data_IF_806169730192
#
_entry.id   IF_806169730192
#
_cell.length_a   1.000
_cell.length_b   1.000
_cell.length_c   1.000
_cell.angle_alpha   90.00
_cell.angle_beta   90.00
_cell.angle_gamma   90.00
#
_symmetry.space_group_name_H-M   'P 1'
#
loop_
_entity.id
_entity.type
_entity.pdbx_description
1 polymer ?
#
# COMPACT_ATOMS: atom_id res chain seq x y z
N UNK A 1 68.70 -13.64 44.22
CA UNK A 1 67.48 -14.15 44.89
C UNK A 1 66.19 -13.51 44.39
N UNK A 2 64.98 -14.37 44.88
CA UNK A 2 63.98 -15.17 43.41
C UNK A 2 63.53 -13.39 42.82
N UNK A 3 63.46 -13.53 41.76
CA UNK A 3 62.03 -13.18 40.91
C UNK A 3 60.87 -13.17 41.27
N UNK A 4 59.67 -12.46 41.17
CA UNK A 4 58.50 -13.35 40.36
C UNK A 4 57.47 -11.98 39.74
N UNK A 5 56.95 -12.45 38.68
CA UNK A 5 56.64 -11.59 37.60
C UNK A 5 54.89 -11.05 37.65
N UNK A 6 54.47 -10.87 36.76
CA UNK A 6 53.37 -10.72 36.18
C UNK A 6 52.68 -9.78 36.51
N UNK A 7 51.77 -8.70 36.05
CA UNK A 7 51.12 -9.09 34.65
C UNK A 7 51.02 -7.43 34.22
N UNK A 8 50.95 -6.74 33.35
CA UNK A 8 50.40 -6.01 32.19
C UNK A 8 49.17 -6.01 32.12
N UNK A 9 48.63 -4.84 32.62
CA UNK A 9 47.10 -5.02 32.38
C UNK A 9 47.13 -4.23 30.69
N UNK A 10 46.55 -4.58 29.77
CA UNK A 10 46.32 -4.23 28.53
C UNK A 10 45.59 -3.21 28.94
N UNK A 11 45.39 -1.95 28.41
CA UNK A 11 43.80 -0.95 27.93
C UNK A 11 43.05 -1.77 27.01
N UNK A 12 41.70 -2.83 27.41
CA UNK A 12 41.21 -2.88 26.44
C UNK A 12 40.51 -1.37 26.57
N UNK A 13 40.52 -0.71 25.35
CA UNK A 13 39.32 0.11 25.07
C UNK A 13 38.41 -0.78 24.96
N UNK A 14 37.26 -1.04 25.56
CA UNK A 14 36.11 -1.65 24.88
C UNK A 14 35.17 -0.55 23.89
N UNK A 15 35.72 -0.85 22.56
CA UNK A 15 34.92 -0.71 21.63
C UNK A 15 33.41 -1.16 21.39
N UNK A 16 32.32 -0.89 22.17
CA UNK A 16 31.00 -0.52 21.89
C UNK A 16 30.69 -1.13 20.14
N UNK A 17 31.28 -2.09 18.80
CA UNK A 17 30.59 -2.63 18.29
C UNK A 17 29.32 -2.76 18.45
N UNK A 18 28.22 -1.43 18.25
CA UNK A 18 27.07 -1.83 18.35
C UNK A 18 26.73 -2.32 16.72
N UNK A 19 26.89 -3.39 16.86
CA UNK A 19 26.55 -4.32 15.38
C UNK A 19 24.97 -4.04 15.39
N UNK A 20 24.61 -2.36 15.07
CA UNK A 20 23.55 -2.20 14.39
C UNK A 20 23.06 -3.58 13.30
N UNK A 21 22.48 -4.58 13.96
CA UNK A 21 21.41 -5.59 12.77
C UNK A 21 20.50 -4.40 11.39
N UNK A 22 21.53 -4.47 10.83
CA UNK A 22 21.03 -4.26 9.34
C UNK A 22 20.12 -5.34 9.16
N UNK A 23 18.60 -5.01 9.86
CA UNK A 23 17.75 -6.08 9.53
C UNK A 23 17.52 -5.35 7.82
N UNK A 24 17.27 -6.23 7.05
CA UNK A 24 17.68 -5.89 5.46
C UNK A 24 15.99 -6.53 5.20
N UNK A 25 14.74 -5.43 5.70
CA UNK A 25 13.36 -5.24 5.78
C UNK A 25 13.14 -4.99 4.48
N UNK A 26 12.44 -6.89 3.55
CA UNK A 26 12.32 -6.56 2.58
C UNK A 26 10.77 -5.40 2.12
N UNK A 27 11.09 -5.01 1.20
CA UNK A 27 10.15 -3.45 0.98
C UNK A 27 8.60 -4.32 1.03
N UNK A 28 7.73 -3.56 1.67
CA UNK A 28 6.32 -4.41 1.63
C UNK A 28 5.60 -3.04 1.18
N UNK A 29 4.51 -3.69 0.44
CA UNK A 29 2.98 -2.24 -0.27
C UNK A 29 2.55 -1.88 1.22
N UNK A 30 2.76 -0.78 0.65
CA UNK A 30 1.44 0.61 1.89
C UNK A 30 0.46 1.03 0.65
N UNK A 31 -0.88 0.63 1.69
CA UNK A 31 -1.95 1.89 0.48
C UNK A 31 -1.98 3.05 1.40
N UNK A 32 -2.88 3.69 0.76
CA UNK A 32 -2.77 5.47 0.68
C UNK A 32 -4.32 5.95 0.30
N UNK A 33 -4.81 6.02 1.41
CA UNK A 33 -6.51 5.88 0.87
C UNK A 33 -6.94 7.72 1.25
N UNK A 34 -7.53 7.85 0.39
CA UNK A 34 -8.31 9.14 0.02
C UNK A 34 -9.45 9.65 1.10
N UNK A 35 -9.57 9.85 2.35
CA UNK A 35 -10.95 10.02 3.28
C UNK A 35 -11.75 11.50 2.72
N UNK A 36 -10.93 12.15 1.75
CA UNK A 36 -11.99 13.69 1.37
C UNK A 36 -12.55 13.78 0.22
N UNK A 37 -12.23 12.19 -0.91
CA UNK A 37 -12.80 11.91 -2.14
C UNK A 37 -13.58 10.70 -1.63
N UNK A 38 -15.21 10.90 -2.24
CA UNK A 38 -16.21 9.61 -1.92
C UNK A 38 -15.72 8.75 -3.07
N UNK A 39 -16.33 7.40 -2.74
CA UNK A 39 -16.75 6.17 -3.88
C UNK A 39 -17.30 6.89 -5.21
N UNK A 40 -18.61 7.32 -4.88
CA UNK A 40 -19.20 8.35 -6.01
C UNK A 40 -18.74 9.17 -6.83
N UNK A 41 -17.80 10.09 -6.39
CA UNK A 41 -16.99 10.71 -7.16
C UNK A 41 -15.90 9.66 -8.43
N UNK A 42 -15.36 8.95 -7.76
CA UNK A 42 -15.05 7.61 -8.22
C UNK A 42 -15.67 7.12 -9.94
N UNK A 43 -17.02 6.63 -9.08
CA UNK A 43 -17.60 6.09 -9.78
C UNK A 43 -18.30 6.93 -10.77
N UNK A 44 -17.91 8.21 -11.09
CA UNK A 44 -18.74 9.66 -11.80
C UNK A 44 -17.71 9.39 -12.54
N UNK A 45 -16.51 9.45 -12.35
CA UNK A 45 -15.12 9.68 -13.50
C UNK A 45 -15.20 8.65 -14.03
N UNK A 46 -15.43 7.22 -13.66
CA UNK A 46 -15.43 6.04 -14.70
C UNK A 46 -16.33 6.13 -15.64
N UNK A 47 -17.75 6.54 -15.06
CA UNK A 47 -19.29 6.43 -16.02
C UNK A 47 -19.12 7.71 -16.83
N UNK A 48 -18.62 8.66 -17.17
CA UNK A 48 -18.46 10.29 -17.31
C UNK A 48 -17.75 10.30 -18.83
N UNK A 49 -17.56 8.60 -18.98
CA UNK A 49 -16.22 8.39 -20.45
C UNK A 49 -17.18 8.28 -21.67
N UNK A 50 -18.48 8.13 -21.61
CA UNK A 50 -19.61 7.91 -22.54
C UNK A 50 -19.73 9.26 -23.70
N UNK A 51 -19.64 10.48 -23.03
CA UNK A 51 -20.74 11.52 -23.91
C UNK A 51 -19.80 13.02 -24.00
N UNK A 52 -18.61 13.44 -23.56
CA UNK A 52 -18.21 14.26 -23.69
C UNK A 52 -16.68 14.71 -24.00
N UNK A 53 -15.99 14.88 -24.84
CA UNK A 53 -14.62 15.41 -25.56
C UNK A 53 -13.68 15.82 -24.54
N UNK A 54 -12.89 15.30 -24.22
CA UNK A 54 -11.28 16.06 -24.22
C UNK A 54 -10.82 16.12 -22.61
N UNK A 55 -11.49 15.97 -21.11
CA UNK A 55 -10.77 15.75 -19.96
C UNK A 55 -10.49 14.07 -19.65
N UNK A 56 -9.59 13.92 -20.20
CA UNK A 56 -8.83 12.73 -19.34
C UNK A 56 -9.70 11.35 -19.10
N UNK A 57 -10.09 10.71 -19.76
CA UNK A 57 -10.63 9.41 -20.02
C UNK A 57 -9.91 8.43 -18.89
N UNK A 58 -10.26 7.64 -17.32
CA UNK A 58 -9.10 6.96 -16.97
C UNK A 58 -8.94 5.92 -17.65
N UNK A 59 -9.81 5.33 -18.06
CA UNK A 59 -9.38 4.43 -19.04
C UNK A 59 -7.51 4.70 -19.80
N UNK A 60 -7.48 5.29 -20.21
CA UNK A 60 -6.03 6.09 -20.78
C UNK A 60 -4.46 5.40 -19.59
N UNK A 61 -5.14 5.20 -18.48
CA UNK A 61 -4.05 5.38 -17.27
C UNK A 61 -4.77 3.57 -17.23
N UNK A 62 -5.26 3.08 -17.54
CA UNK A 62 -5.00 1.58 -17.13
C UNK A 62 -4.62 0.59 -17.81
N UNK A 63 -3.51 -0.39 -16.95
CA UNK A 63 -2.49 -0.92 -17.42
C UNK A 63 -2.82 -2.71 -16.51
N UNK A 64 -3.75 -2.96 -15.87
CA UNK A 64 -4.13 -3.94 -15.84
C UNK A 64 -5.31 -4.31 -15.26
N UNK A 65 -6.27 -5.26 -15.71
CA UNK A 65 -7.10 -5.64 -14.87
C UNK A 65 -7.48 -7.24 -14.64
N UNK A 66 -7.85 -7.49 -13.66
CA UNK A 66 -8.24 -8.82 -12.60
C UNK A 66 -9.24 -8.91 -12.21
N UNK A 67 -9.68 -10.12 -12.40
CA UNK A 67 -10.66 -11.14 -10.90
C UNK A 67 -10.26 -11.27 -10.13
N UNK A 68 -10.81 -11.05 -8.66
CA UNK A 68 -10.38 -11.76 -7.63
C UNK A 68 -11.57 -12.39 -6.89
N UNK A 69 -11.55 -13.52 -6.73
CA UNK A 69 -12.47 -14.68 -5.84
C UNK A 69 -12.36 -14.55 -4.68
N UNK A 70 -12.70 -13.83 -3.12
CA UNK A 70 -12.99 -14.19 -2.07
C UNK A 70 -13.93 -14.66 -1.36
N UNK A 71 -13.67 -15.80 -0.45
CA UNK A 71 -14.53 -16.27 0.07
C UNK A 71 -14.34 -16.31 1.62
N UNK A 72 -15.41 -15.62 2.55
CA UNK A 72 -15.56 -15.54 3.75
C UNK A 72 -16.16 -16.55 4.55
N UNK A 73 -15.60 -17.59 5.30
CA UNK A 73 -15.93 -18.63 6.03
C UNK A 73 -16.22 -18.11 7.59
N UNK A 74 -16.50 -19.09 8.74
CA UNK A 74 -16.53 -19.08 9.27
C UNK A 74 -14.97 -19.19 10.30
N UNK A 75 -14.59 -19.61 9.68
CA UNK A 75 -13.06 -19.85 10.06
C UNK A 75 -12.44 -18.84 9.53
N UNK A 76 -12.23 -18.30 8.53
CA UNK A 76 -11.44 -17.36 7.73
C UNK A 76 -11.79 -16.77 6.78
N UNK A 77 -10.64 -15.93 5.83
CA UNK A 77 -10.92 -15.64 5.08
C UNK A 77 -9.92 -16.32 4.05
N UNK A 78 -10.28 -16.45 2.59
CA UNK A 78 -9.83 -17.62 1.69
C UNK A 78 -9.86 -16.72 0.28
N UNK A 79 -8.40 -16.43 -0.77
CA UNK A 79 -8.45 -16.54 -1.54
C UNK A 79 -8.28 -17.16 -2.91
N UNK A 80 -8.82 -17.45 -3.85
CA UNK A 80 -8.75 -17.90 -5.42
C UNK A 80 -7.46 -17.27 -5.69
N UNK A 81 -6.75 -18.34 -6.74
CA UNK A 81 -5.29 -18.02 -7.41
C UNK A 81 -5.14 -19.22 -8.00
N UNK A 82 -4.94 -18.83 -9.55
CA UNK A 82 -4.41 -20.15 -10.05
C UNK A 82 -5.25 -21.47 -9.73
N UNK A 83 -6.62 -21.72 -9.74
CA UNK A 83 -7.76 -22.96 -9.27
C UNK A 83 -6.81 -23.35 -8.33
N UNK A 84 -6.36 -22.46 -6.96
CA UNK A 84 -6.18 -22.67 -5.68
C UNK A 84 -6.86 -22.14 -4.80
N UNK A 85 -7.00 -22.73 -3.78
CA UNK A 85 -7.50 -21.68 -2.32
C UNK A 85 -6.68 -21.52 -1.38
N UNK A 86 -6.27 -20.43 -1.29
CA UNK A 86 -5.12 -20.21 0.37
C UNK A 86 -6.10 -19.14 1.20
N UNK A 87 -5.99 -19.61 2.70
CA UNK A 87 -6.23 -18.50 3.67
C UNK A 87 -5.44 -17.83 3.97
N UNK A 88 -5.79 -16.41 3.84
CA UNK A 88 -5.27 -15.39 4.60
C UNK A 88 -5.85 -15.21 5.72
N UNK A 89 -4.33 -14.30 6.12
CA UNK A 89 -4.21 -13.54 7.74
C UNK A 89 -4.15 -12.11 7.27
N UNK A 90 -5.17 -11.32 8.06
CA UNK A 90 -4.83 -10.05 8.62
C UNK A 90 -3.40 -9.53 9.52
N UNK A 91 -2.58 -8.89 9.21
CA UNK A 91 -1.41 -8.52 9.59
C UNK A 91 -1.93 -6.59 9.93
N UNK A 92 -2.24 -6.33 10.71
CA UNK A 92 -2.71 -5.47 11.59
C UNK A 92 -1.43 -4.15 11.43
N UNK A 93 -1.58 -2.93 11.32
CA UNK A 93 -0.50 -2.22 11.31
C UNK A 93 -1.31 -0.36 11.70
N UNK A 94 -0.35 0.12 12.61
CA UNK A 94 -0.84 1.70 12.96
C UNK A 94 -1.52 2.44 11.25
N UNK A 95 -2.25 2.95 10.98
CA UNK A 95 -2.61 3.63 10.47
C UNK A 95 -2.13 5.36 10.73
N UNK A 96 -1.29 5.66 9.66
CA UNK A 96 -0.68 7.12 10.35
C UNK A 96 -1.91 7.90 9.22
N UNK A 97 -2.17 8.65 9.60
CA UNK A 97 -2.64 10.35 9.11
C UNK A 97 -1.90 11.38 8.79
N UNK A 98 -1.89 11.86 7.30
CA UNK A 98 -0.86 13.04 6.70
C UNK A 98 -1.79 13.81 6.08
N UNK A 99 -1.36 15.19 6.56
CA UNK A 99 -1.68 16.52 4.86
C UNK A 99 -0.72 16.53 4.11
N UNK A 100 -0.44 16.38 3.20
CA UNK A 100 0.27 16.88 1.80
C UNK A 100 -0.29 18.14 1.31
N UNK A 101 0.73 19.10 1.90
CA UNK A 101 -0.28 20.32 1.52
C UNK A 101 0.39 21.08 0.21
N UNK A 102 -0.32 21.71 -0.52
CA UNK A 102 -0.27 22.66 -2.09
C UNK A 102 0.32 23.71 -1.09
N UNK A 103 0.84 24.77 -1.69
CA UNK A 103 1.23 26.16 -1.63
C UNK A 103 -0.05 26.87 -1.42
N UNK A 104 -1.29 26.51 -2.10
CA UNK A 104 -2.89 26.93 -1.43
C UNK A 104 -2.88 26.00 -0.39
N UNK A 105 -3.92 26.93 0.49
CA UNK A 105 -4.58 26.60 1.58
C UNK A 105 -5.81 25.17 2.12
N UNK A 106 -5.70 24.52 1.21
CA UNK A 106 -5.93 23.02 0.85
C UNK A 106 -5.44 22.07 0.89
N UNK A 107 -5.33 21.50 1.95
CA UNK A 107 -3.86 19.90 1.79
C UNK A 107 -5.05 18.99 1.00
N UNK A 108 -4.05 17.94 0.98
CA UNK A 108 -4.28 16.50 0.47
C UNK A 108 -4.45 15.55 1.70
N UNK A 109 -5.96 15.60 2.08
CA UNK A 109 -5.26 14.72 3.40
C UNK A 109 -5.64 13.04 2.92
N UNK A 110 -4.89 11.95 3.70
CA UNK A 110 -4.82 11.04 3.04
C UNK A 110 -3.99 9.86 4.70
N UNK A 111 -4.79 8.95 4.21
CA UNK A 111 -4.43 7.71 5.60
C UNK A 111 -3.31 6.90 4.76
N UNK A 112 -2.32 6.56 5.49
CA UNK A 112 -1.60 5.50 4.77
C UNK A 112 -1.26 4.42 6.20
N UNK A 113 -2.23 3.30 5.28
CA UNK A 113 -2.09 1.72 5.76
C UNK A 113 -1.24 0.81 5.31
N UNK A 114 -0.54 0.51 6.11
CA UNK A 114 0.71 -0.90 5.77
C UNK A 114 0.17 -1.85 6.40
N UNK A 115 -1.17 -2.37 6.41
CA UNK A 115 -1.81 -3.53 6.62
C UNK A 115 -1.77 -4.41 5.90
N UNK A 116 -1.60 -5.24 6.10
CA UNK A 116 -1.78 -6.50 4.50
C UNK A 116 -2.38 -7.70 5.23
N UNK A 117 -3.04 -8.86 3.91
CA UNK A 117 -3.09 -9.54 4.27
C UNK A 117 -2.15 -10.74 3.94
N UNK A 118 -1.52 -11.67 4.57
CA UNK A 118 -0.57 -12.16 4.73
C UNK A 118 -1.28 -14.16 3.99
N UNK A 119 -0.13 -14.50 2.80
CA UNK A 119 -0.91 -15.38 2.57
C UNK A 119 -0.69 -16.79 2.92
N UNK A 120 -1.59 -17.76 3.53
CA UNK A 120 -0.86 -19.28 3.34
C UNK A 120 0.47 -19.72 2.84
N UNK A 121 1.37 -20.21 3.26
CA UNK A 121 2.58 -21.05 2.32
C UNK A 121 2.06 -21.98 1.40
N UNK A 122 0.99 -22.48 2.16
CA UNK A 122 0.30 -23.96 1.30
C UNK A 122 -1.26 -24.03 1.01
N UNK A 123 -1.95 -24.61 -0.25
CA UNK A 123 -3.44 -24.13 -0.18
C UNK A 123 -3.73 -24.73 0.28
N UNK A 124 -5.27 -24.47 0.59
CA UNK A 124 -6.22 -25.07 1.72
C UNK A 124 -6.90 -25.76 0.60
N UNK A 125 -7.45 -27.20 1.42
CA UNK A 125 -7.65 -28.02 0.68
C UNK A 125 -9.74 -27.91 0.54
N UNK A 126 -9.92 -27.20 1.64
CA UNK A 126 -11.20 -27.16 2.17
C UNK A 126 -11.40 -25.38 2.56
N UNK A 127 -12.68 -25.60 2.44
CA UNK A 127 -13.21 -24.42 3.02
C UNK A 127 -14.98 -24.44 3.53
N UNK A 128 -14.51 -23.92 4.92
CA UNK A 128 -16.52 -23.90 5.57
C UNK A 128 -17.09 -24.53 4.72
N UNK A 129 -17.98 -24.69 5.37
CA UNK A 129 -19.73 -25.13 4.62
C UNK A 129 -20.32 -23.81 5.00
N UNK A 130 -20.43 -23.26 5.48
CA UNK A 130 -21.04 -21.80 5.65
C UNK A 130 -20.06 -20.72 5.03
N UNK A 131 -20.25 -20.73 3.95
CA UNK A 131 -19.59 -19.37 3.14
C UNK A 131 -20.31 -18.92 2.98
N UNK A 132 -19.58 -17.71 2.14
CA UNK A 132 -20.04 -16.06 0.96
C UNK A 132 -18.40 -16.12 0.06
N UNK A 133 -18.98 -16.00 -0.85
CA UNK A 133 -18.42 -15.46 -1.89
C UNK A 133 -18.29 -14.46 -2.54
N UNK A 134 -17.12 -13.93 -2.57
CA UNK A 134 -16.86 -12.13 -2.86
C UNK A 134 -16.59 -12.52 -4.37
N UNK A 135 -17.14 -12.05 -5.46
CA UNK A 135 -16.02 -11.56 -6.57
C UNK A 135 -15.81 -10.09 -6.61
N UNK A 136 -14.63 -9.75 -7.08
CA UNK A 136 -14.15 -8.39 -7.53
C UNK A 136 -12.92 -8.06 -8.36
N UNK A 137 -13.23 -7.12 -9.53
CA UNK A 137 -12.62 -7.27 -10.47
C UNK A 137 -11.89 -5.59 -9.61
N UNK A 138 -10.47 -6.18 -10.27
CA UNK A 138 -9.59 -4.96 -9.73
C UNK A 138 -8.82 -4.20 -10.92
N UNK A 139 -9.30 -2.85 -10.97
CA UNK A 139 -8.26 -2.19 -12.34
C UNK A 139 -7.15 -1.59 -11.55
N UNK A 140 -6.18 -1.63 -12.02
CA UNK A 140 -5.01 -1.13 -11.74
C UNK A 140 -4.68 -0.05 -12.64
N UNK A 141 -4.63 1.49 -12.83
CA UNK A 141 -4.16 2.96 -13.18
C UNK A 141 -2.57 3.00 -12.76
N UNK A 142 -1.87 3.94 -14.02
CA UNK A 142 -0.83 4.26 -13.91
C UNK A 142 -0.86 5.74 -14.29
N UNK A 143 -0.10 6.43 -13.85
CA UNK A 143 -0.05 8.07 -14.55
C UNK A 143 1.18 8.04 -15.89
N UNK A 144 2.01 6.80 -15.94
CA UNK A 144 2.44 6.19 -17.08
C UNK A 144 3.13 5.11 -16.38
N UNK A 145 3.51 4.36 -17.77
CA UNK A 145 4.23 2.47 -17.64
C UNK A 145 5.38 2.47 -16.61
N UNK A 146 6.36 3.79 -16.54
CA UNK A 146 7.24 3.74 -15.84
C UNK A 146 6.96 4.01 -14.47
N UNK A 147 5.77 4.79 -13.74
CA UNK A 147 5.29 4.96 -12.68
C UNK A 147 5.64 3.85 -11.72
N UNK A 148 6.20 4.16 -10.23
CA UNK A 148 5.95 3.09 -9.18
C UNK A 148 4.61 2.82 -8.26
N UNK A 149 3.98 4.19 -8.48
CA UNK A 149 2.69 4.30 -7.82
C UNK A 149 1.86 3.78 -8.52
N UNK A 150 0.66 2.56 -7.99
CA UNK A 150 -0.30 2.39 -8.88
C UNK A 150 -1.70 3.11 -8.05
N UNK A 151 -2.44 3.37 -8.86
CA UNK A 151 -3.99 3.93 -8.32
C UNK A 151 -4.87 2.42 -8.50
N UNK A 152 -5.54 1.45 -7.36
CA UNK A 152 -6.07 0.65 -7.28
C UNK A 152 -7.53 1.39 -7.24
N UNK A 153 -8.60 0.90 -8.15
CA UNK A 153 -10.15 0.71 -8.05
C UNK A 153 -10.19 -0.71 -8.11
N UNK A 154 -11.07 -1.53 -7.37
CA UNK A 154 -11.73 -2.30 -6.68
C UNK A 154 -13.42 -2.05 -7.25
N UNK A 155 -13.84 -3.36 -7.64
CA UNK A 155 -15.58 -3.16 -8.15
C UNK A 155 -16.38 -4.57 -7.57
N UNK A 156 -17.34 -4.34 -7.00
CA UNK A 156 -18.21 -5.17 -6.15
C UNK A 156 -20.00 -5.02 -7.35
N UNK A 157 -20.25 -5.82 -8.03
CA UNK A 157 -20.87 -5.68 -8.63
C UNK A 157 -21.04 -4.92 -9.83
N UNK A 158 -20.08 -4.22 -10.55
CA UNK A 158 -20.02 -2.87 -11.24
C UNK A 158 -19.92 -1.47 -10.27
N UNK A 159 -20.10 -2.14 -9.50
CA UNK A 159 -20.41 -0.70 -8.82
C UNK A 159 -18.39 -1.11 -7.14
N UNK A 160 -18.30 0.68 -7.41
CA UNK A 160 -17.35 0.94 -6.74
C UNK A 160 -16.43 0.74 -5.98
N UNK A 161 -16.30 -0.04 -5.10
CA UNK A 161 -16.18 -0.69 -3.32
C UNK A 161 -15.11 -0.07 -2.98
N UNK A 162 -13.83 0.11 -3.26
CA UNK A 162 -12.68 0.42 -3.25
C UNK A 162 -11.85 1.48 -4.02
N UNK A 163 -11.30 2.93 -3.73
CA UNK A 163 -10.53 3.13 -4.17
C UNK A 163 -9.09 3.92 -3.16
N UNK A 164 -7.66 3.09 -3.17
CA UNK A 164 -6.65 3.63 -2.99
C UNK A 164 -5.16 3.50 -3.91
N UNK A 165 -4.21 4.40 -3.59
CA UNK A 165 -2.70 4.16 -3.97
C UNK A 165 -1.96 2.81 -3.53
N UNK A 166 -1.14 2.72 -3.94
CA UNK A 166 -0.05 1.69 -3.86
C UNK A 166 1.07 1.56 -3.79
N UNK A 167 1.80 1.98 -3.05
CA UNK A 167 3.65 2.52 -2.54
C UNK A 167 4.29 1.43 -2.04
N UNK A 168 6.00 1.38 -2.37
CA UNK A 168 6.58 0.41 -1.64
C UNK A 168 6.79 1.19 0.18
N UNK A 169 7.04 0.37 1.16
CA UNK A 169 7.88 0.84 2.17
C UNK A 169 8.95 1.56 1.78
N UNK A 170 10.19 1.70 1.14
CA UNK A 170 11.10 2.64 0.91
C UNK A 170 10.68 4.25 0.16
N UNK A 171 9.15 4.02 -0.32
CA UNK A 171 8.88 5.47 -0.70
C UNK A 171 7.79 6.10 1.01
N UNK A 172 8.67 5.72 2.00
CA UNK A 172 8.14 6.46 3.21
C UNK A 172 9.27 6.72 3.77
N UNK A 173 9.69 7.87 4.69
CA UNK A 173 10.43 7.73 5.40
C UNK A 173 10.52 8.28 6.84
N UNK A 174 11.32 8.86 7.71
CA UNK A 174 10.44 9.64 8.88
C UNK A 174 12.11 11.07 8.85
N UNK A 175 10.68 12.09 8.86
CA UNK A 175 12.20 13.32 9.30
C UNK A 175 12.92 13.56 10.48
N UNK A 176 13.51 14.24 10.82
CA UNK A 176 13.94 14.81 12.06
C UNK A 176 13.36 14.80 13.11
N UNK A 177 12.16 15.16 13.04
CA UNK A 177 11.02 15.23 13.86
C UNK A 177 10.34 14.05 14.05
N UNK A 178 10.82 12.33 13.49
CA UNK A 178 10.07 10.95 13.45
C UNK A 178 9.05 11.32 13.02
N UNK A 179 8.27 12.00 12.03
CA UNK A 179 7.22 12.54 11.55
C UNK A 179 7.10 11.81 9.85
N UNK A 180 6.21 11.10 9.47
CA UNK A 180 5.91 10.03 8.72
C UNK A 180 6.33 10.97 6.84
N UNK A 181 7.29 10.73 6.26
CA UNK A 181 7.08 11.82 5.20
C UNK A 181 7.05 10.82 3.67
N UNK A 182 6.56 11.20 2.71
CA UNK A 182 6.42 10.02 1.23
C UNK A 182 7.10 10.69 0.43
N UNK A 183 8.31 10.15 -0.53
CA UNK A 183 8.80 10.70 -1.20
C UNK A 183 8.11 12.10 -1.98
N UNK A 184 8.66 12.68 -2.21
CA UNK A 184 8.68 13.78 -2.82
C UNK A 184 7.74 13.39 -4.51
N UNK A 185 8.85 12.43 -5.43
CA UNK A 185 8.23 12.40 -6.65
C UNK A 185 6.56 11.66 -6.71
N UNK A 186 6.32 10.79 -5.14
CA UNK A 186 5.40 9.78 -5.24
C UNK A 186 4.49 11.14 -4.61
N UNK A 187 4.65 12.00 -3.98
CA UNK A 187 3.57 12.80 -3.82
C UNK A 187 3.01 13.58 -4.87
N UNK A 188 4.21 14.25 -5.78
CA UNK A 188 3.87 15.05 -7.10
C UNK A 188 3.10 14.15 -8.26
N UNK A 189 3.38 12.72 -8.24
CA UNK A 189 2.70 11.73 -8.55
C UNK A 189 0.78 11.21 -8.46
N UNK A 190 0.82 11.36 -7.36
CA UNK A 190 -0.30 11.21 -6.41
C UNK A 190 -1.16 12.71 -6.86
N UNK A 191 -0.69 14.16 -6.69
CA UNK A 191 -1.36 14.81 -6.79
C UNK A 191 -1.80 15.06 -8.50
N UNK A 192 -0.57 14.93 -9.38
CA UNK A 192 -1.28 14.50 -10.83
C UNK A 192 -1.99 14.31 -11.37
N UNK A 193 -1.85 12.41 -10.81
CA UNK A 193 -2.98 12.14 -11.37
C UNK A 193 -4.69 12.20 -10.54
N UNK A 194 -4.81 12.91 -9.18
CA UNK A 194 -5.92 12.99 -8.68
C UNK A 194 -6.35 14.51 -9.72
N UNK A 195 -5.77 15.14 -9.54
CA UNK A 195 -5.67 16.84 -10.68
C UNK A 195 -6.36 16.34 -12.13
N UNK A 196 -6.15 15.58 -12.52
CA UNK A 196 -5.95 15.15 -14.11
C UNK A 196 -7.84 14.35 -14.02
N UNK A 197 -8.09 13.88 -13.13
CA UNK A 197 -9.18 13.73 -12.77
C UNK A 197 -10.37 14.40 -12.18
N UNK A 198 -9.95 15.43 -12.08
CA UNK A 198 -10.44 16.64 -11.32
C UNK A 198 -10.88 16.20 -9.62
N UNK A 199 -10.07 15.35 -9.11
CA UNK A 199 -10.59 14.72 -7.75
C UNK A 199 -9.98 15.66 -6.95
N UNK A 200 -8.90 16.51 -7.30
CA UNK A 200 -7.62 17.13 -6.47
C UNK A 200 -7.84 18.90 -6.92
N UNK A 201 -7.82 19.65 -6.15
CA UNK A 201 -7.88 20.82 -7.19
C UNK A 201 -6.59 21.68 -6.26
#
# INVERSE_FOLDING_TARGET
>A
MYKKPMQNKSKLTSQSNANTKTFNIQPYMIKIYFPTISLHKIQEVIKYNSKTPQTSKISQYLVNEKSKSVIYGSTGIFEVLNDNIYQLYPIDKPVTEINIRKESNNGLHILIDSSYMKRADTPSFQIPYIHNIKEKTINTYKNDNTSNLKFIIEFENDVVSDFYAVITSNEISKNEKNEIEINKFVKDELLSFLSRLNLYR
#
